data_IF_949105607282
#
_entry.id   IF_949105607282
#
_cell.length_a   1.000
_cell.length_b   1.000
_cell.length_c   1.000
_cell.angle_alpha   90.00
_cell.angle_beta   90.00
_cell.angle_gamma   90.00
#
_symmetry.space_group_name_H-M   'P 1'
#
loop_
_entity.id
_entity.type
_entity.pdbx_description
1 polymer ?
#
# COMPACT_ATOMS: atom_id res chain seq x y z
N UNK A 1 -37.43 -46.82 -52.09
CA UNK A 1 -37.69 -47.84 -50.74
C UNK A 1 -37.08 -46.70 -50.00
N UNK A 2 -37.54 -46.42 -48.97
CA UNK A 2 -37.54 -45.44 -47.85
C UNK A 2 -36.07 -44.96 -46.99
N UNK A 3 -35.16 -44.18 -47.89
CA UNK A 3 -34.26 -43.85 -46.55
C UNK A 3 -34.46 -42.74 -45.90
N UNK A 4 -34.39 -43.20 -44.61
CA UNK A 4 -34.83 -42.42 -43.79
C UNK A 4 -33.54 -41.25 -43.03
N UNK A 5 -33.73 -39.94 -43.63
CA UNK A 5 -32.15 -38.97 -42.93
C UNK A 5 -32.79 -38.81 -41.45
N UNK A 6 -31.49 -39.23 -40.80
CA UNK A 6 -31.63 -38.46 -39.63
C UNK A 6 -30.55 -37.66 -39.06
N UNK A 7 -31.16 -36.36 -39.00
CA UNK A 7 -30.12 -35.40 -38.52
C UNK A 7 -30.46 -34.93 -37.64
N UNK A 8 -28.55 -35.69 -36.72
CA UNK A 8 -28.36 -35.46 -35.48
C UNK A 8 -28.03 -34.02 -35.18
N UNK A 9 -28.81 -33.32 -34.69
CA UNK A 9 -28.36 -31.93 -34.11
C UNK A 9 -27.43 -31.55 -33.04
N UNK A 10 -26.36 -31.35 -33.14
CA UNK A 10 -25.32 -31.52 -32.37
C UNK A 10 -25.34 -29.69 -31.59
N UNK A 11 -25.91 -30.38 -29.92
CA UNK A 11 -25.93 -28.93 -29.22
C UNK A 11 -24.54 -27.96 -29.14
N UNK A 12 -24.56 -27.37 -29.78
CA UNK A 12 -22.91 -26.29 -29.02
C UNK A 12 -23.22 -26.04 -27.83
N UNK A 13 -22.46 -26.81 -27.10
CA UNK A 13 -22.03 -26.06 -25.19
C UNK A 13 -21.51 -24.89 -25.62
N UNK A 14 -22.30 -24.02 -25.23
CA UNK A 14 -21.54 -22.46 -25.33
C UNK A 14 -21.34 -22.33 -23.69
N UNK A 15 -19.74 -22.69 -23.52
CA UNK A 15 -19.01 -22.75 -22.16
C UNK A 15 -18.78 -20.93 -21.66
N UNK A 16 -20.07 -20.45 -20.96
CA UNK A 16 -20.09 -19.29 -20.44
C UNK A 16 -18.67 -19.15 -19.33
N UNK A 17 -17.33 -18.72 -20.06
CA UNK A 17 -16.52 -19.05 -18.55
C UNK A 17 -16.88 -17.51 -17.89
N UNK A 18 -17.20 -18.10 -16.77
CA UNK A 18 -17.70 -16.46 -15.71
C UNK A 18 -16.33 -16.13 -15.15
N UNK A 19 -16.11 -15.20 -15.69
CA UNK A 19 -14.45 -14.75 -15.20
C UNK A 19 -15.12 -14.10 -13.35
N UNK A 20 -14.87 -15.52 -12.52
CA UNK A 20 -14.54 -14.85 -11.48
C UNK A 20 -13.36 -13.92 -11.07
N UNK A 21 -13.86 -12.73 -11.11
CA UNK A 21 -13.06 -11.07 -10.58
C UNK A 21 -12.97 -11.91 -9.46
N UNK A 22 -11.65 -12.31 -8.61
CA UNK A 22 -11.73 -12.22 -7.04
C UNK A 22 -11.56 -10.81 -6.65
N UNK A 23 -12.62 -10.17 -5.57
CA UNK A 23 -12.26 -8.52 -5.33
C UNK A 23 -10.85 -8.23 -4.68
N UNK A 24 -10.22 -7.74 -5.02
CA UNK A 24 -8.66 -7.06 -4.50
C UNK A 24 -8.80 -7.05 -3.38
N UNK A 25 -8.63 -7.58 -2.48
CA UNK A 25 -8.71 -7.24 -0.81
C UNK A 25 -8.25 -6.55 -0.53
N UNK A 26 -8.43 -5.01 -0.26
CA UNK A 26 -8.04 -4.28 0.16
C UNK A 26 -7.88 -3.98 1.66
N UNK A 27 -6.87 -3.50 2.14
CA UNK A 27 -7.00 -3.69 3.46
C UNK A 27 -7.85 -2.41 4.69
N UNK A 28 -8.72 -2.55 5.32
CA UNK A 28 -9.50 -1.37 6.25
C UNK A 28 -8.58 -1.56 7.80
N UNK A 29 -8.10 -0.07 7.92
CA UNK A 29 -7.62 -0.36 9.15
C UNK A 29 -8.38 1.24 9.56
N UNK A 30 -9.23 1.00 10.35
CA UNK A 30 -9.89 2.19 11.57
C UNK A 30 -10.69 2.77 10.66
N UNK A 31 -11.26 2.14 9.43
CA UNK A 31 -12.38 2.68 9.02
C UNK A 31 -11.81 3.18 7.62
N UNK A 32 -10.04 3.18 7.46
CA UNK A 32 -9.59 3.88 6.42
C UNK A 32 -8.86 2.72 5.12
N UNK A 33 -9.42 2.36 4.22
CA UNK A 33 -9.40 1.86 3.41
C UNK A 33 -7.69 2.21 2.20
N UNK A 34 -7.11 0.81 2.02
CA UNK A 34 -5.80 1.13 1.33
C UNK A 34 -5.97 -0.14 0.02
N UNK A 35 -6.12 0.19 -1.06
CA UNK A 35 -5.59 -0.36 -2.16
C UNK A 35 -4.97 -1.04 -2.17
N UNK A 36 -4.98 -2.20 -2.75
CA UNK A 36 -3.95 -3.67 -2.88
C UNK A 36 -2.51 -2.93 -3.54
N UNK A 37 -3.09 -2.07 -4.61
CA UNK A 37 -2.12 -1.97 -5.43
C UNK A 37 -1.97 -0.31 -5.74
N UNK A 38 -1.19 0.55 -5.95
CA UNK A 38 -0.84 1.84 -6.55
C UNK A 38 0.19 1.72 -8.09
N UNK A 39 0.09 2.91 -8.48
CA UNK A 39 1.18 3.26 -9.59
C UNK A 39 1.64 4.58 -8.85
N UNK A 40 3.17 4.31 -9.33
CA UNK A 40 3.93 5.40 -8.96
C UNK A 40 5.00 5.73 -9.77
N UNK A 41 5.30 6.27 -10.50
CA UNK A 41 6.39 6.94 -11.28
C UNK A 41 6.46 5.74 -12.35
N UNK A 42 5.22 5.45 -12.96
CA UNK A 42 5.54 4.59 -13.93
C UNK A 42 5.65 2.75 -13.50
N UNK A 43 5.69 2.77 -12.08
CA UNK A 43 5.95 1.08 -11.68
C UNK A 43 4.69 1.03 -10.72
N UNK A 44 4.30 -0.46 -10.83
CA UNK A 44 3.00 -0.44 -9.80
C UNK A 44 3.74 -1.17 -8.69
N UNK A 45 3.24 -0.77 -7.63
CA UNK A 45 2.96 -1.34 -6.00
C UNK A 45 2.35 -2.03 -5.12
N UNK A 46 2.83 -2.77 -4.69
CA UNK A 46 1.85 -3.60 -3.94
C UNK A 46 1.67 -3.77 -2.33
N UNK A 47 0.75 -3.20 -1.87
CA UNK A 47 0.46 -3.23 -0.25
C UNK A 47 1.01 -4.47 0.63
N UNK A 48 1.76 -3.93 0.87
CA UNK A 48 3.36 -4.42 1.83
C UNK A 48 2.65 -5.06 3.03
N UNK A 49 2.01 -3.80 3.67
CA UNK A 49 1.02 -3.78 5.18
C UNK A 49 0.60 -2.43 5.21
N UNK A 50 -0.22 -2.65 6.43
CA UNK A 50 -1.50 -1.68 6.96
C UNK A 50 -0.74 -1.51 8.32
N UNK A 51 -1.13 -0.02 9.03
CA UNK A 51 -1.01 -0.40 10.63
C UNK A 51 -1.64 0.84 11.23
N UNK A 52 -2.40 0.91 12.14
CA UNK A 52 -2.69 1.92 13.34
C UNK A 52 -1.73 2.77 14.56
N UNK A 53 -1.71 4.05 13.99
CA UNK A 53 -0.53 4.22 14.99
C UNK A 53 -1.54 5.00 16.19
N UNK A 54 -1.38 4.27 17.40
CA UNK A 54 -2.21 4.45 18.61
C UNK A 54 -1.51 5.77 19.65
N UNK A 55 -1.97 6.37 20.42
CA UNK A 55 -1.08 7.49 21.43
C UNK A 55 -2.48 7.45 22.64
N UNK A 56 -2.01 7.20 24.00
CA UNK A 56 -3.02 7.40 24.91
C UNK A 56 -4.41 6.76 24.54
N UNK A 57 -4.82 5.73 24.19
CA UNK A 57 -5.56 4.82 23.60
C UNK A 57 -6.14 5.75 22.52
N UNK A 58 -5.79 7.03 21.85
CA UNK A 58 -6.60 7.80 20.66
C UNK A 58 -5.92 7.09 19.42
N UNK A 59 -6.74 6.68 18.45
CA UNK A 59 -6.16 6.72 17.03
C UNK A 59 -6.04 7.75 16.64
N UNK A 60 -4.41 7.92 15.95
CA UNK A 60 -3.96 9.44 15.68
C UNK A 60 -3.79 9.30 14.27
N UNK A 61 -3.41 8.14 13.21
CA UNK A 61 -3.38 7.73 11.68
C UNK A 61 -3.33 6.39 11.46
N UNK A 62 -3.91 6.39 10.10
CA UNK A 62 -3.80 4.51 9.77
C UNK A 62 -2.25 4.98 8.37
N UNK A 63 -1.43 4.00 8.45
CA UNK A 63 0.03 3.71 7.71
C UNK A 63 -0.35 2.85 7.01
N UNK A 64 -0.24 2.92 4.89
CA UNK A 64 0.57 1.50 4.84
C UNK A 64 1.31 1.74 4.01
N UNK A 65 1.83 0.76 4.07
CA UNK A 65 3.20 0.77 3.08
C UNK A 65 3.87 0.19 1.71
N UNK A 66 3.64 0.99 0.61
CA UNK A 66 3.84 -0.10 -0.55
C UNK A 66 5.18 -0.15 -1.46
N UNK A 67 5.04 -1.54 -2.09
CA UNK A 67 6.96 -1.68 -2.52
C UNK A 67 6.46 -2.54 -3.92
N UNK A 68 7.48 -2.89 -4.43
CA UNK A 68 7.44 -3.09 -5.63
C UNK A 68 7.25 -4.88 -5.58
N UNK A 69 7.77 -5.03 -4.63
CA UNK A 69 7.60 -6.65 -4.17
C UNK A 69 7.71 -6.44 -2.45
N UNK A 70 6.66 -7.79 -2.09
CA UNK A 70 6.52 -8.06 -0.71
C UNK A 70 8.15 -8.27 0.04
N UNK A 71 7.95 -7.53 0.94
CA UNK A 71 8.99 -7.84 2.08
C UNK A 71 8.40 -8.31 3.23
N UNK A 72 8.97 -9.06 4.48
CA UNK A 72 8.77 -9.63 5.39
C UNK A 72 9.53 -9.68 6.99
N UNK A 73 10.33 -8.72 6.48
CA UNK A 73 11.64 -7.91 7.31
C UNK A 73 11.92 -6.68 7.18
N UNK A 74 12.23 -5.96 8.03
CA UNK A 74 12.52 -4.91 7.81
C UNK A 74 14.08 -4.52 6.95
N UNK A 75 14.89 -5.48 7.09
CA UNK A 75 15.99 -5.57 6.44
C UNK A 75 15.87 -6.00 4.65
N UNK A 76 14.81 -6.72 4.72
CA UNK A 76 14.25 -6.58 2.68
C UNK A 76 13.30 -5.80 2.41
N UNK A 77 13.03 -4.68 3.29
CA UNK A 77 12.03 -3.91 2.87
C UNK A 77 12.98 -2.34 2.66
N UNK A 78 13.76 -2.61 3.49
CA UNK A 78 15.13 -1.59 3.29
C UNK A 78 16.26 -2.02 2.26
N UNK A 79 16.50 -2.78 1.74
CA UNK A 79 17.06 -3.65 0.81
C UNK A 79 16.50 -3.42 -0.38
N UNK A 80 14.94 -3.32 -0.60
CA UNK A 80 14.43 -3.86 -1.86
C UNK A 80 14.68 -2.18 -2.41
N UNK A 81 14.90 -2.79 -3.81
CA UNK A 81 15.10 -2.01 -4.99
C UNK A 81 13.99 -1.03 -5.49
N UNK A 82 13.81 0.02 -6.26
CA UNK A 82 12.71 0.55 -6.74
C UNK A 82 11.80 1.42 -6.08
N UNK A 83 11.11 2.17 -6.23
CA UNK A 83 10.12 3.18 -5.39
C UNK A 83 9.58 2.77 -4.41
N UNK A 84 9.11 3.31 -3.02
CA UNK A 84 8.51 2.95 -2.31
C UNK A 84 7.46 4.16 -1.99
N UNK A 85 6.50 3.79 -1.18
CA UNK A 85 5.62 4.81 -1.00
C UNK A 85 5.27 4.59 0.50
N UNK A 86 4.95 5.12 1.55
CA UNK A 86 4.67 5.22 2.42
C UNK A 86 3.01 6.27 2.40
N UNK A 87 1.61 5.63 2.79
CA UNK A 87 0.34 6.40 2.61
C UNK A 87 0.03 6.63 4.20
N UNK A 88 0.00 7.99 4.31
CA UNK A 88 -1.00 8.16 6.15
C UNK A 88 -2.17 8.99 5.56
N UNK A 89 -3.47 8.24 6.19
CA UNK A 89 -4.23 9.06 6.42
C UNK A 89 -4.50 9.43 8.43
N UNK A 90 -4.73 10.81 8.51
CA UNK A 90 -4.68 10.59 9.43
C UNK A 90 -6.22 10.81 10.22
N UNK A 91 -6.41 10.08 11.13
CA UNK A 91 -8.20 10.05 11.56
C UNK A 91 -8.26 11.11 12.78
N UNK A 92 -7.56 12.07 12.77
CA UNK A 92 -7.79 13.00 13.62
C UNK A 92 -7.22 14.69 13.40
N UNK A 93 -7.75 15.78 14.02
CA UNK A 93 -6.24 16.81 13.31
C UNK A 93 -5.29 16.87 14.18
N UNK A 94 -4.43 16.99 13.23
CA UNK A 94 -2.78 16.74 13.73
C UNK A 94 -2.02 18.15 12.65
N UNK A 95 -1.58 18.81 13.42
CA UNK A 95 -0.90 19.87 13.09
C UNK A 95 0.43 19.96 12.46
N UNK A 96 0.73 20.41 11.05
CA UNK A 96 1.70 19.70 10.34
C UNK A 96 2.85 20.34 11.22
N UNK A 97 3.51 21.21 12.09
CA UNK A 97 5.00 20.53 12.77
C UNK A 97 4.62 19.45 13.84
N UNK A 98 3.65 19.39 14.42
CA UNK A 98 3.59 18.11 15.25
C UNK A 98 3.89 16.85 14.51
N UNK A 99 3.66 16.58 13.21
CA UNK A 99 3.53 15.54 12.37
C UNK A 99 5.29 15.38 12.11
N UNK A 100 5.89 16.83 11.58
CA UNK A 100 7.15 17.00 11.38
C UNK A 100 8.55 16.42 12.53
N UNK A 101 7.40 16.43 13.79
CA UNK A 101 8.35 16.39 15.00
C UNK A 101 8.55 15.21 15.29
N UNK A 102 7.35 14.54 15.22
CA UNK A 102 6.96 12.86 15.18
C UNK A 102 7.98 11.94 14.63
N UNK A 103 7.85 12.76 12.99
CA UNK A 103 9.16 12.04 12.37
C UNK A 103 10.96 12.01 13.18
N UNK A 104 11.12 13.28 13.03
CA UNK A 104 11.86 13.86 13.34
C UNK A 104 12.69 12.71 14.77
N UNK A 105 12.02 12.88 15.55
CA UNK A 105 12.29 12.01 16.68
C UNK A 105 12.37 10.02 16.37
N UNK A 106 11.85 9.72 15.35
CA UNK A 106 11.89 8.43 14.77
C UNK A 106 13.12 8.57 14.94
N UNK A 107 13.32 9.65 13.31
CA UNK A 107 14.78 9.28 13.15
C UNK A 107 16.09 9.36 14.22
N UNK A 108 15.85 10.28 14.95
CA UNK A 108 17.02 10.74 16.08
C UNK A 108 17.05 8.96 16.85
N UNK A 109 15.32 8.54 17.18
CA UNK A 109 15.68 6.86 17.66
C UNK A 109 16.88 5.99 16.66
N UNK A 110 16.63 5.93 15.41
CA UNK A 110 17.09 4.93 14.49
C UNK A 110 18.49 5.46 13.64
N UNK A 111 18.86 6.45 14.35
CA UNK A 111 19.85 7.07 13.29
C UNK A 111 21.32 7.24 14.26
N UNK A 112 22.42 7.14 14.42
CA UNK A 112 23.64 7.85 14.71
C UNK A 112 23.03 9.95 14.68
N UNK A 113 23.89 10.13 15.41
CA UNK A 113 24.09 11.79 15.33
C UNK A 113 24.51 12.07 14.11
N UNK A 114 25.63 11.57 13.31
CA UNK A 114 26.16 12.02 12.14
C UNK A 114 25.78 11.65 10.89
N UNK A 115 24.75 11.11 10.88
CA UNK A 115 23.89 10.58 10.20
C UNK A 115 22.49 11.43 10.04
N UNK A 116 22.39 11.78 11.13
CA UNK A 116 20.99 13.14 11.46
C UNK A 116 21.47 14.24 10.80
N UNK A 117 22.69 14.71 10.80
CA UNK A 117 23.20 15.86 10.00
C UNK A 117 23.16 16.04 8.60
N UNK A 118 23.48 14.49 7.97
CA UNK A 118 23.37 15.03 6.39
C UNK A 118 21.96 14.76 6.16
N UNK A 119 21.18 14.60 6.85
CA UNK A 119 19.89 14.03 6.87
C UNK A 119 18.64 15.72 6.77
N UNK A 120 19.78 16.67 7.87
CA UNK A 120 18.79 17.50 7.93
C UNK A 120 18.33 18.44 6.95
N UNK A 121 18.88 18.98 5.63
CA UNK A 121 18.47 19.56 4.71
C UNK A 121 17.18 19.52 3.92
N UNK A 122 16.94 17.55 4.09
CA UNK A 122 15.66 16.98 3.60
C UNK A 122 15.03 16.83 4.67
N UNK A 123 15.02 17.16 6.04
CA UNK A 123 13.98 17.25 7.15
C UNK A 123 13.40 18.73 7.15
N UNK A 124 14.76 19.71 6.95
CA UNK A 124 13.81 20.86 6.50
C UNK A 124 13.33 20.54 5.69
N UNK A 125 13.28 20.30 4.10
CA UNK A 125 12.13 20.70 3.53
C UNK A 125 10.61 20.16 3.08
N UNK A 126 11.21 18.53 4.05
CA UNK A 126 9.98 17.79 4.40
C UNK A 126 9.30 18.88 5.40
N UNK A 127 9.72 19.58 6.46
CA UNK A 127 8.97 20.63 7.22
C UNK A 127 8.16 22.02 6.62
N UNK A 128 8.91 21.62 5.05
CA UNK A 128 8.53 23.19 4.66
C UNK A 128 7.25 22.97 3.25
N UNK A 129 7.46 21.29 3.21
CA UNK A 129 6.36 20.72 2.26
C UNK A 129 4.83 20.26 3.12
N UNK A 130 5.01 20.62 4.34
CA UNK A 130 3.41 20.29 5.02
C UNK A 130 2.90 21.32 5.66
#
# INVERSE_FOLDING_TARGET
MKATLHRLLRPALLAAALGITLPATAADVAGVRFDDKVSLAGSELILNGAALRTRFMLKIYAIGLYLPRSGNSAEAVMASSGPKRIQITTLRELGASEFADALVDGLKRNHPEAELAKLQPRIDDFRNSI
#
